data_IF_253459103483
#
_entry.id   IF_253459103483
#
_cell.length_a   1.000
_cell.length_b   1.000
_cell.length_c   1.000
_cell.angle_alpha   90.00
_cell.angle_beta   90.00
_cell.angle_gamma   90.00
#
_symmetry.space_group_name_H-M   'P 1'
#
loop_
_entity.id
_entity.type
_entity.pdbx_description
1 polymer ?
#
# COMPACT_ATOMS: atom_id res chain seq x y z
N UNK A 1 16.97 4.77 -17.19
CA UNK A 1 15.58 4.97 -17.14
C UNK A 1 14.76 6.03 -16.81
N UNK A 2 13.78 6.44 -16.92
CA UNK A 2 12.79 7.23 -16.44
C UNK A 2 12.31 6.83 -15.53
N UNK A 3 12.18 7.63 -14.32
CA UNK A 3 11.98 7.58 -12.75
C UNK A 3 10.69 6.57 -12.43
N UNK A 4 9.48 7.34 -13.40
CA UNK A 4 8.23 6.92 -13.89
C UNK A 4 8.56 5.28 -14.05
N UNK A 5 9.64 4.71 -15.11
CA UNK A 5 9.48 3.34 -15.28
C UNK A 5 10.01 2.61 -13.82
N UNK A 6 10.99 3.01 -13.70
CA UNK A 6 11.86 2.62 -12.36
C UNK A 6 10.32 2.32 -11.07
N UNK A 7 9.70 3.01 -10.83
CA UNK A 7 8.77 3.04 -9.41
C UNK A 7 7.48 1.91 -10.18
N UNK A 8 7.22 2.21 -11.53
CA UNK A 8 6.54 1.10 -12.20
C UNK A 8 6.52 -0.46 -12.25
N UNK A 9 7.73 -0.21 -12.25
CA UNK A 9 8.52 -2.06 -12.06
C UNK A 9 8.55 -2.26 -11.25
N UNK A 10 9.43 -1.01 -10.02
CA UNK A 10 9.52 -1.61 -8.54
C UNK A 10 8.41 -1.89 -7.57
N UNK A 11 6.80 -1.25 -7.93
CA UNK A 11 5.72 -1.36 -7.61
C UNK A 11 5.21 -2.32 -8.12
N UNK A 12 5.15 -3.15 -9.30
CA UNK A 12 4.27 -3.40 -10.11
C UNK A 12 4.49 -4.81 -10.86
N UNK A 13 4.33 -5.94 -10.91
CA UNK A 13 4.68 -6.97 -12.05
C UNK A 13 4.89 -6.56 -13.64
N UNK A 14 3.71 -5.60 -13.67
CA UNK A 14 3.76 -5.00 -15.21
C UNK A 14 4.79 -5.49 -16.13
N UNK A 15 4.56 -6.14 -17.55
CA UNK A 15 5.82 -6.68 -17.97
C UNK A 15 6.20 -5.51 -19.22
N UNK A 16 6.70 -4.44 -18.15
CA UNK A 16 7.11 -3.43 -18.55
C UNK A 16 8.77 -3.88 -19.50
N UNK A 17 9.20 -4.13 -20.37
CA UNK A 17 10.83 -4.07 -21.20
C UNK A 17 11.56 -2.84 -21.06
N UNK A 18 12.84 -2.32 -20.08
CA UNK A 18 13.55 -1.66 -19.98
C UNK A 18 14.21 -1.51 -21.76
N UNK A 19 14.83 -0.62 -22.15
CA UNK A 19 15.53 -0.51 -22.98
C UNK A 19 17.08 -1.13 -22.89
N UNK A 20 17.34 -1.77 -23.59
CA UNK A 20 19.17 -3.00 -23.39
C UNK A 20 19.67 -1.56 -23.15
N UNK A 21 20.49 -1.55 -21.79
CA UNK A 21 21.50 -1.22 -20.92
C UNK A 21 20.88 -0.35 -20.40
N UNK A 22 19.73 0.53 -19.75
CA UNK A 22 18.94 1.23 -19.28
C UNK A 22 19.29 1.13 -17.70
N UNK A 23 19.88 1.62 -16.79
CA UNK A 23 20.50 1.45 -15.89
C UNK A 23 18.61 2.11 -14.83
N UNK A 24 18.43 1.17 -14.10
CA UNK A 24 17.32 1.85 -12.91
C UNK A 24 17.52 3.44 -12.62
N UNK A 25 16.48 4.22 -12.52
CA UNK A 25 16.97 5.66 -11.56
C UNK A 25 16.55 5.06 -9.96
N UNK A 26 17.94 6.04 -9.18
CA UNK A 26 17.24 6.04 -7.82
C UNK A 26 15.84 5.94 -7.50
N UNK A 27 15.67 4.76 -6.33
CA UNK A 27 14.60 5.10 -5.97
C UNK A 27 13.77 6.68 -5.31
N UNK A 28 14.97 7.20 -4.77
CA UNK A 28 14.47 8.34 -4.16
C UNK A 28 14.03 9.56 -5.42
N UNK A 29 14.43 9.14 -6.55
CA UNK A 29 13.77 10.08 -7.40
C UNK A 29 12.55 9.29 -8.34
N UNK A 30 12.49 7.91 -8.27
CA UNK A 30 11.39 7.35 -8.56
C UNK A 30 10.33 7.58 -7.81
N UNK A 31 10.35 7.63 -6.26
CA UNK A 31 9.80 8.00 -5.30
C UNK A 31 8.32 9.00 -5.55
N UNK A 32 8.64 10.40 -6.21
CA UNK A 32 7.40 10.66 -6.42
C UNK A 32 6.35 10.08 -7.41
N UNK A 33 6.76 9.40 -8.05
CA UNK A 33 5.60 8.72 -9.38
C UNK A 33 5.18 7.61 -8.63
N UNK A 34 5.27 7.20 -7.37
CA UNK A 34 4.70 5.89 -6.36
C UNK A 34 2.88 6.11 -6.82
N UNK A 35 2.30 7.69 -6.45
CA UNK A 35 0.96 7.90 -6.13
C UNK A 35 0.55 7.55 -7.77
N UNK A 36 1.77 7.99 -8.76
CA UNK A 36 0.81 7.92 -9.95
C UNK A 36 0.24 6.50 -10.32
N UNK A 37 1.80 5.63 -10.11
CA UNK A 37 1.30 4.36 -10.10
C UNK A 37 0.45 3.56 -9.57
N UNK A 38 -0.07 4.16 -8.20
CA UNK A 38 -1.60 3.73 -7.44
C UNK A 38 -2.42 3.68 -8.29
N UNK A 39 -2.56 5.06 -8.82
CA UNK A 39 -3.56 5.42 -9.59
C UNK A 39 -3.93 4.64 -10.61
N UNK A 40 -2.31 4.26 -12.04
CA UNK A 40 -2.86 3.37 -12.87
C UNK A 40 -3.13 2.18 -12.16
N UNK A 41 -2.23 1.32 -10.88
CA UNK A 41 -2.98 0.45 -10.42
C UNK A 41 -4.69 0.08 -9.61
N UNK A 42 -5.24 1.24 -9.23
CA UNK A 42 -6.44 1.33 -8.84
C UNK A 42 -7.27 1.55 -10.37
N UNK A 43 -6.80 2.08 -11.47
CA UNK A 43 -7.76 1.99 -12.94
C UNK A 43 -7.62 0.44 -13.22
N UNK A 44 -6.51 -0.06 -13.25
CA UNK A 44 -6.69 -1.83 -13.32
C UNK A 44 -7.70 -2.17 -12.70
N UNK A 45 -7.72 -2.09 -11.35
CA UNK A 45 -8.26 -3.14 -10.40
C UNK A 45 -9.90 -2.60 -10.71
N UNK A 46 -10.19 -1.40 -11.16
CA UNK A 46 -11.68 -0.86 -11.24
C UNK A 46 -12.12 -1.64 -12.78
N UNK A 47 -10.89 -1.98 -13.90
CA UNK A 47 -11.61 -2.42 -14.92
C UNK A 47 -11.82 -4.09 -14.06
N UNK A 48 -11.00 -4.26 -13.63
CA UNK A 48 -10.93 -5.78 -13.02
C UNK A 48 -12.39 -5.97 -12.55
N UNK A 49 -12.55 -4.92 -11.66
CA UNK A 49 -14.00 -4.91 -10.60
C UNK A 49 -15.45 -5.72 -11.39
N UNK A 50 -15.06 -4.23 -12.49
CA UNK A 50 -16.21 -4.22 -13.56
C UNK A 50 -16.25 -5.89 -14.83
N UNK A 51 -14.94 -6.52 -14.59
CA UNK A 51 -15.21 -7.57 -15.72
C UNK A 51 -15.69 -9.03 -14.64
N UNK A 52 -14.95 -9.03 -13.38
CA UNK A 52 -15.16 -9.95 -12.82
C UNK A 52 -16.56 -9.85 -11.88
N UNK A 53 -17.36 -8.96 -12.05
CA UNK A 53 -18.75 -8.71 -11.68
C UNK A 53 -19.63 -9.27 -12.09
N UNK A 54 -19.51 -8.53 -13.84
CA UNK A 54 -20.11 -9.20 -14.92
C UNK A 54 -20.19 -10.65 -15.21
N UNK A 55 -19.12 -11.42 -14.99
CA UNK A 55 -18.52 -12.75 -14.92
C UNK A 55 -19.29 -14.25 -13.91
N UNK A 56 -18.85 -13.28 -12.44
CA UNK A 56 -19.16 -13.98 -11.34
C UNK A 56 -19.74 -13.82 -10.03
N UNK A 57 -20.37 -14.67 -9.33
CA UNK A 57 -21.37 -13.74 -8.22
C UNK A 57 -20.49 -13.37 -6.90
N UNK A 58 -20.96 -12.09 -6.68
CA UNK A 58 -20.12 -11.26 -5.83
C UNK A 58 -19.03 -11.79 -4.92
N UNK A 59 -19.31 -12.24 -4.38
CA UNK A 59 -17.95 -12.76 -3.45
C UNK A 59 -16.92 -13.54 -4.14
N UNK A 60 -16.99 -14.45 -5.26
CA UNK A 60 -16.17 -15.11 -5.63
C UNK A 60 -15.10 -13.74 -6.46
N UNK A 61 -16.21 -12.43 -7.35
CA UNK A 61 -15.67 -11.69 -8.02
C UNK A 61 -14.50 -10.61 -7.14
N UNK A 62 -14.95 -10.82 -5.38
CA UNK A 62 -14.14 -10.14 -4.62
C UNK A 62 -12.76 -11.19 -4.40
N UNK A 63 -13.28 -11.94 -4.09
CA UNK A 63 -11.77 -12.93 -3.58
C UNK A 63 -11.03 -13.00 -5.14
N UNK A 64 -11.20 -13.03 -6.47
CA UNK A 64 -10.35 -12.95 -7.18
C UNK A 64 -9.66 -11.49 -7.67
N UNK A 65 -10.64 -10.65 -7.26
CA UNK A 65 -10.28 -9.37 -7.51
C UNK A 65 -9.12 -9.14 -6.27
N UNK A 66 -9.13 -9.47 -5.15
CA UNK A 66 -7.95 -9.76 -3.91
C UNK A 66 -6.29 -10.36 -4.43
N UNK A 67 -6.94 -11.54 -5.52
CA UNK A 67 -5.65 -12.03 -5.70
C UNK A 67 -5.37 -11.73 -7.19
N UNK A 68 -5.83 -10.47 -7.96
CA UNK A 68 -5.53 -10.06 -8.80
C UNK A 68 -4.83 -9.04 -8.51
N UNK A 69 -5.32 -8.21 -7.59
CA UNK A 69 -4.50 -7.19 -6.52
C UNK A 69 -2.98 -7.71 -6.14
N UNK A 70 -3.10 -8.92 -5.58
CA UNK A 70 -1.75 -9.38 -5.32
C UNK A 70 -0.95 -9.68 -6.28
N UNK A 71 -1.27 -10.12 -7.24
CA UNK A 71 -0.55 -10.43 -8.38
C UNK A 71 -0.25 -9.21 -9.29
N UNK A 72 -0.17 -8.03 -9.14
CA UNK A 72 -0.22 -6.93 -9.87
C UNK A 72 0.75 -6.13 -8.92
N UNK A 73 1.04 -6.63 -7.69
CA UNK A 73 2.06 -5.92 -6.69
C UNK A 73 3.02 -6.92 -6.30
N UNK A 74 2.97 -7.87 -7.07
CA UNK A 74 3.77 -9.24 -6.72
C UNK A 74 3.76 -9.63 -5.27
N UNK A 75 3.11 -9.50 -4.68
CA UNK A 75 2.86 -10.03 -2.77
C UNK A 75 4.12 -8.75 -2.50
N UNK A 76 4.62 -8.00 -2.87
CA UNK A 76 5.89 -6.97 -1.95
C UNK A 76 5.21 -6.55 -0.82
N UNK A 77 4.20 -6.47 -0.67
CA UNK A 77 4.15 -5.36 0.44
C UNK A 77 3.09 -5.93 1.58
N UNK A 78 2.12 -7.39 1.21
CA UNK A 78 2.06 -8.98 1.82
C UNK A 78 2.62 -8.85 2.69
N UNK A 79 4.22 -9.19 2.08
CA UNK A 79 5.34 -10.03 2.78
C UNK A 79 5.77 -8.88 3.89
N UNK A 80 6.11 -7.30 3.21
CA UNK A 80 6.12 -6.70 4.47
C UNK A 80 4.85 -6.53 5.67
N UNK A 81 3.94 -6.74 5.10
CA UNK A 81 2.68 -7.00 6.31
C UNK A 81 3.04 -8.57 7.65
N UNK A 82 3.29 -9.85 6.38
CA UNK A 82 3.70 -10.38 7.30
C UNK A 82 4.88 -11.04 7.99
N UNK A 83 5.78 -10.17 7.49
CA UNK A 83 7.31 -9.76 8.55
C UNK A 83 6.91 -9.37 9.55
N UNK A 84 6.32 -7.37 9.61
CA UNK A 84 5.84 -7.07 10.41
C UNK A 84 4.71 -7.71 11.63
N UNK A 85 4.04 -8.90 11.01
CA UNK A 85 3.26 -9.40 12.24
C UNK A 85 4.10 -10.31 13.08
N UNK A 86 5.34 -10.76 12.25
CA UNK A 86 6.19 -11.34 13.21
C UNK A 86 7.18 -10.57 14.09
N UNK A 87 7.22 -9.52 13.38
CA UNK A 87 8.54 -8.97 14.20
C UNK A 87 8.03 -7.93 15.33
N UNK A 88 6.97 -7.16 15.01
CA UNK A 88 6.09 -6.14 15.66
C UNK A 88 5.50 -6.97 16.56
N UNK A 89 4.81 -8.01 16.94
CA UNK A 89 3.99 -8.41 17.84
C UNK A 89 4.66 -9.32 18.80
N UNK A 90 5.90 -10.26 18.30
CA UNK A 90 6.68 -10.77 19.23
C UNK A 90 7.07 -10.25 20.56
N UNK A 91 7.18 -10.16 21.48
CA UNK A 91 7.56 -9.86 22.91
C UNK A 91 9.02 -9.83 23.55
N UNK A 92 9.91 -9.27 22.80
CA UNK A 92 11.17 -9.66 22.53
C UNK A 92 11.57 -7.87 22.12
N UNK A 93 13.17 -7.86 22.24
CA UNK A 93 13.79 -6.59 22.06
C UNK A 93 13.70 -6.25 20.37
N UNK A 94 13.87 -4.84 20.46
CA UNK A 94 14.13 -4.54 19.22
C UNK A 94 15.18 -4.78 18.05
N UNK A 95 16.30 -4.91 18.28
CA UNK A 95 17.28 -6.09 17.63
C UNK A 95 16.91 -6.78 17.90
N UNK A 96 16.05 -7.99 17.84
CA UNK A 96 15.66 -9.41 17.69
C UNK A 96 14.22 -9.40 17.09
N UNK A 97 13.64 -8.57 16.65
CA UNK A 97 12.63 -7.89 15.98
C UNK A 97 13.18 -7.84 14.73
N UNK A 98 14.06 -7.03 14.38
CA UNK A 98 14.89 -7.16 13.27
C UNK A 98 15.05 -8.34 12.57
N UNK A 99 15.81 -9.03 13.37
CA UNK A 99 16.21 -10.03 13.07
C UNK A 99 14.69 -11.26 12.53
N UNK A 100 14.08 -11.31 13.59
CA UNK A 100 13.01 -12.12 12.92
C UNK A 100 12.22 -12.20 11.60
N UNK A 101 12.18 -10.25 11.33
CA UNK A 101 12.01 -9.89 10.01
C UNK A 101 12.84 -9.73 8.81
N UNK A 102 13.85 -10.45 8.63
CA UNK A 102 14.45 -11.09 7.84
C UNK A 102 14.67 -12.12 7.97
N UNK A 103 13.81 -13.35 8.63
CA UNK A 103 14.04 -14.54 8.40
C UNK A 103 13.02 -14.92 7.37
N UNK A 104 13.48 -15.94 6.47
CA UNK A 104 12.74 -16.19 5.83
C UNK A 104 11.43 -17.08 5.80
N UNK A 105 11.80 -17.59 7.09
CA UNK A 105 10.70 -18.62 7.69
C UNK A 105 9.22 -17.66 7.92
N UNK A 106 8.06 -18.25 7.57
CA UNK A 106 6.82 -17.65 7.99
C UNK A 106 6.64 -18.27 9.05
N UNK A 107 6.52 -17.48 10.34
CA UNK A 107 5.78 -17.35 11.85
C UNK A 107 4.34 -17.52 11.97
N UNK A 108 4.14 -18.01 13.08
CA UNK A 108 2.57 -17.80 13.43
C UNK A 108 1.77 -16.59 13.23
N UNK A 109 2.09 -15.89 13.71
CA UNK A 109 1.59 -14.06 13.82
C UNK A 109 1.80 -13.53 12.43
N UNK A 110 2.62 -14.07 11.11
CA UNK A 110 2.40 -13.87 10.21
C UNK A 110 1.59 -14.12 9.51
N UNK A 111 1.06 -15.67 9.69
CA UNK A 111 0.34 -16.37 8.98
C UNK A 111 -1.19 -16.12 9.31
N UNK A 112 -1.75 -16.12 10.78
CA UNK A 112 -2.81 -15.25 11.50
C UNK A 112 -3.06 -14.04 10.87
N UNK A 113 -1.63 -13.15 10.85
CA UNK A 113 -1.97 -11.73 10.58
C UNK A 113 -2.29 -11.51 8.76
N UNK A 114 -1.72 -12.11 7.90
CA UNK A 114 -2.50 -12.38 6.45
C UNK A 114 -3.67 -12.93 6.47
N UNK A 115 -4.46 -14.33 6.67
CA UNK A 115 -5.34 -14.93 6.93
C UNK A 115 -6.47 -13.78 7.44
N UNK A 116 -6.34 -13.07 8.11
CA UNK A 116 -6.98 -11.88 8.57
C UNK A 116 -7.61 -10.98 8.07
N UNK A 117 -5.91 -10.07 7.48
CA UNK A 117 -5.69 -9.04 6.60
C UNK A 117 -6.47 -9.59 4.93
N UNK A 118 -6.31 -10.73 4.40
CA UNK A 118 -6.82 -11.03 3.51
C UNK A 118 -8.33 -11.68 3.56
N UNK A 119 -9.44 -11.90 4.23
CA UNK A 119 -10.81 -11.67 4.59
C UNK A 119 -11.13 -10.18 4.89
N UNK A 120 -10.39 -9.64 5.37
CA UNK A 120 -11.02 -8.14 5.84
C UNK A 120 -10.95 -7.66 4.35
N UNK A 121 -9.41 -8.08 3.64
CA UNK A 121 -9.69 -6.74 2.20
C UNK A 121 -10.65 -7.66 1.39
N UNK A 122 -10.94 -8.93 0.92
CA UNK A 122 -12.28 -9.79 0.33
C UNK A 122 -13.51 -9.33 0.66
N UNK A 123 -13.62 -8.80 2.29
CA UNK A 123 -15.21 -8.77 2.48
C UNK A 123 -15.57 -6.81 2.60
N UNK A 124 -14.80 -6.07 2.14
CA UNK A 124 -14.29 -4.69 2.47
C UNK A 124 -14.30 -4.62 0.79
N UNK A 125 -13.66 -5.05 0.21
CA UNK A 125 -13.96 -5.18 -1.45
C UNK A 125 -15.75 -5.51 -1.86
N UNK A 126 -16.09 -6.81 -1.10
CA UNK A 126 -17.47 -7.03 -1.11
C UNK A 126 -18.51 -5.95 -1.12
N UNK A 127 -18.22 -5.43 0.39
CA UNK A 127 -19.63 -4.35 1.00
C UNK A 127 -19.18 -2.74 -0.28
N UNK A 128 -18.15 -2.69 -1.17
CA UNK A 128 -18.09 -1.50 -1.93
C UNK A 128 -19.91 -1.22 -2.23
N UNK A 129 -19.62 0.01 -2.06
CA UNK A 129 -21.26 0.78 -3.15
C UNK A 129 -20.61 0.04 -4.10
N UNK A 130 -21.86 0.10 -5.51
CA UNK A 130 -22.27 0.09 -6.65
C UNK A 130 -21.47 1.19 -7.30
N UNK A 131 -20.73 1.13 -8.28
CA UNK A 131 -20.42 2.20 -9.64
C UNK A 131 -19.64 3.05 -9.20
N UNK A 132 -19.84 4.51 -9.01
CA UNK A 132 -18.71 5.51 -9.04
C UNK A 132 -17.92 5.67 -7.54
N UNK A 133 -18.88 5.13 -6.64
CA UNK A 133 -18.62 5.16 -5.04
C UNK A 133 -17.47 4.03 -4.80
N UNK A 134 -17.94 2.49 -5.69
CA UNK A 134 -16.73 1.94 -5.29
C UNK A 134 -15.80 1.96 -6.39
N UNK A 135 -15.87 2.77 -7.35
CA UNK A 135 -14.68 2.90 -8.20
C UNK A 135 -13.60 3.80 -7.63
N UNK A 136 -14.18 4.52 -6.76
CA UNK A 136 -13.95 5.76 -6.22
C UNK A 136 -12.84 5.07 -5.09
N UNK A 137 -12.97 4.49 -4.45
CA UNK A 137 -12.59 3.64 -3.17
C UNK A 137 -11.17 3.18 -4.71
N UNK A 138 -11.65 2.00 -5.19
CA UNK A 138 -10.65 1.62 -6.02
C UNK A 138 -9.35 2.03 -6.24
N UNK A 139 -10.04 3.52 -6.95
CA UNK A 139 -8.98 4.37 -7.31
C UNK A 139 -7.69 4.73 -5.86
N UNK A 140 -8.81 5.62 -5.33
CA UNK A 140 -8.08 5.89 -3.98
C UNK A 140 -7.33 5.30 -3.25
N UNK A 141 -7.61 4.27 -3.31
CA UNK A 141 -6.55 3.11 -2.51
C UNK A 141 -5.21 2.89 -1.87
N UNK A 142 -4.98 2.51 -3.47
CA UNK A 142 -3.36 2.30 -3.40
C UNK A 142 -2.64 3.59 -4.29
N UNK A 143 -3.73 4.76 -4.25
CA UNK A 143 -3.38 6.15 -4.14
C UNK A 143 -2.65 6.56 -3.66
N UNK A 144 -3.13 6.90 -2.27
CA UNK A 144 -3.00 6.85 -1.36
C UNK A 144 -1.68 6.33 -0.01
N UNK A 145 -2.51 5.16 -0.76
CA UNK A 145 -1.22 4.38 0.14
C UNK A 145 0.40 4.35 0.33
N UNK A 146 0.58 4.71 -1.67
CA UNK A 146 1.63 5.33 -2.03
C UNK A 146 2.31 6.53 -2.29
N UNK A 147 1.23 7.41 -1.63
CA UNK A 147 1.88 8.51 -1.28
C UNK A 147 2.17 8.89 0.53
N UNK A 148 1.51 7.98 1.18
CA UNK A 148 1.45 8.03 2.70
C UNK A 148 3.08 7.54 3.10
N UNK A 149 3.31 6.23 1.74
CA UNK A 149 4.57 5.24 2.38
C UNK A 149 5.93 6.74 2.06
N UNK A 150 5.72 7.80 1.03
CA UNK A 150 6.69 8.85 0.89
C UNK A 150 6.85 9.40 2.49
N UNK A 151 6.12 10.04 2.94
CA UNK A 151 6.08 10.13 4.59
C UNK A 151 6.75 9.39 5.60
N UNK A 152 6.25 8.40 5.41
CA UNK A 152 7.12 6.94 5.93
C UNK A 152 8.65 7.48 5.47
N UNK A 153 9.08 7.02 4.57
CA UNK A 153 10.18 7.25 3.75
C UNK A 153 11.26 8.47 4.37
N UNK A 154 10.59 9.55 4.68
CA UNK A 154 11.19 10.84 5.15
C UNK A 154 11.18 10.38 6.92
N UNK A 155 11.18 9.41 7.93
CA UNK A 155 11.18 9.54 9.09
C UNK A 155 12.67 8.65 8.85
N UNK A 156 13.17 8.50 10.57
CA UNK A 156 14.22 8.26 11.18
C UNK A 156 14.07 6.11 10.54
N UNK A 157 15.42 5.50 9.95
CA UNK A 157 15.49 4.54 9.33
C UNK A 157 15.54 3.67 10.28
N UNK A 158 15.17 2.33 10.82
CA UNK A 158 15.75 1.19 11.43
C UNK A 158 16.67 0.59 11.03
N UNK A 159 16.75 0.61 9.99
CA UNK A 159 17.83 -0.38 9.65
C UNK A 159 18.91 1.03 8.53
N UNK A 160 20.12 0.78 8.38
CA UNK A 160 20.95 2.16 7.72
C UNK A 160 21.08 1.96 6.13
N UNK A 161 21.02 0.72 6.32
CA UNK A 161 20.75 -0.14 4.23
C UNK A 161 19.63 -0.63 4.18
N UNK A 162 19.00 -0.83 3.17
CA UNK A 162 17.89 -1.55 2.60
C UNK A 162 16.92 -0.75 1.75
N UNK A 163 15.61 -1.19 1.33
CA UNK A 163 14.96 -0.32 0.38
C UNK A 163 14.51 0.76 1.05
N UNK A 164 14.22 0.53 2.61
CA UNK A 164 13.74 2.42 2.84
C UNK A 164 14.77 3.29 3.15
N UNK A 165 16.04 2.46 3.36
CA UNK A 165 17.26 3.87 3.33
C UNK A 165 17.50 4.45 1.82
N UNK A 166 17.23 3.25 0.77
CA UNK A 166 17.51 3.46 -0.64
C UNK A 166 16.16 4.68 -1.00
N UNK A 167 15.04 4.20 -0.57
CA UNK A 167 13.63 5.17 -0.94
C UNK A 167 14.13 6.82 -0.09
N UNK A 168 14.80 6.74 1.14
CA UNK A 168 14.65 8.03 1.69
C UNK A 168 16.05 8.81 1.25
N UNK A 169 17.02 8.09 0.47
CA UNK A 169 18.23 8.99 0.35
C UNK A 169 17.81 10.20 -1.00
N UNK A 170 17.91 11.23 -0.45
CA UNK A 170 17.65 12.19 -1.63
C UNK A 170 15.84 12.85 -1.65
N UNK A 171 15.24 12.07 -1.22
CA UNK A 171 13.80 12.58 -0.95
C UNK A 171 13.77 13.50 -0.55
N UNK A 172 12.97 14.37 -1.08
CA UNK A 172 12.96 16.07 -0.99
C UNK A 172 11.04 16.25 -0.63
N UNK A 173 11.18 16.99 0.26
CA UNK A 173 9.50 17.29 1.01
C UNK A 173 9.27 18.21 -0.60
N UNK A 174 9.47 19.04 -0.67
CA UNK A 174 8.92 19.54 -2.25
C UNK A 174 8.17 18.40 -3.20
N UNK A 175 8.99 17.28 -3.30
CA UNK A 175 8.32 16.06 -4.02
C UNK A 175 7.26 15.77 -4.00
N UNK A 176 6.80 15.39 -2.69
CA UNK A 176 5.62 15.12 -1.88
C UNK A 176 4.69 15.99 -1.90
N UNK A 177 4.87 17.14 -2.20
CA UNK A 177 3.54 18.26 -2.52
C UNK A 177 3.07 17.82 -4.02
N UNK A 178 4.14 17.59 -4.99
CA UNK A 178 3.34 17.56 -6.39
C UNK A 178 3.21 15.95 -6.37
N UNK A 179 3.50 15.38 -5.52
CA UNK A 179 2.80 13.55 -5.26
C UNK A 179 1.53 13.80 -5.06
N UNK A 180 1.14 14.69 -4.33
CA UNK A 180 -0.51 14.62 -4.32
C UNK A 180 -1.32 15.06 -5.03
N UNK A 181 -1.38 15.51 -6.03
CA UNK A 181 -2.10 16.01 -6.95
C UNK A 181 -2.82 14.60 -7.49
N UNK A 182 -2.22 13.39 -7.95
CA UNK A 182 -3.53 12.43 -7.94
C UNK A 182 -4.10 11.56 -6.88
N UNK A 183 -3.65 11.90 -6.05
CA UNK A 183 -4.35 11.57 -4.43
C UNK A 183 -5.73 12.53 -4.08
N UNK A 184 -5.45 13.92 -4.08
CA UNK A 184 -6.94 14.91 -4.57
C UNK A 184 -7.80 14.04 -5.09
N UNK A 185 -7.17 14.43 -6.88
CA UNK A 185 -8.09 13.95 -7.99
C UNK A 185 -9.02 12.50 -7.24
N UNK A 186 -8.71 11.25 -6.74
CA UNK A 186 -8.99 9.97 -6.54
C UNK A 186 -9.57 10.74 -5.37
N UNK A 187 -9.70 11.67 -4.34
CA UNK A 187 -10.53 11.76 -3.14
C UNK A 187 -11.66 12.47 -3.33
N UNK A 188 -11.30 13.33 -4.33
CA UNK A 188 -12.33 14.26 -5.05
C UNK A 188 -13.31 13.38 -5.61
N UNK A 189 -13.32 12.45 -6.25
CA UNK A 189 -14.16 11.47 -6.67
C UNK A 189 -14.56 10.54 -5.91
N UNK A 190 -14.73 10.60 -4.97
CA UNK A 190 -15.26 9.60 -3.52
C UNK A 190 -15.96 10.88 -2.48
N UNK A 191 -15.66 12.16 -2.50
CA UNK A 191 -16.75 12.95 -2.12
C UNK A 191 -16.03 12.98 -0.34
N UNK A 192 -17.23 13.03 0.19
CA UNK A 192 -17.13 13.10 1.45
C UNK A 192 -16.36 11.81 2.60
N UNK A 193 -16.63 10.75 1.84
CA UNK A 193 -15.70 9.33 1.90
C UNK A 193 -14.35 9.36 1.67
N UNK A 194 -14.17 10.28 0.31
CA UNK A 194 -12.70 10.49 -0.21
C UNK A 194 -12.09 10.79 0.98
N UNK A 195 -12.83 12.34 1.36
CA UNK A 195 -12.29 12.97 2.70
C UNK A 195 -11.65 12.29 3.78
N UNK A 196 -12.60 11.74 4.07
CA UNK A 196 -12.55 10.62 5.28
C UNK A 196 -11.57 9.76 5.64
N UNK A 197 -10.91 9.15 4.17
CA UNK A 197 -10.75 8.46 3.55
C UNK A 197 -8.82 8.95 3.76
N UNK A 198 -8.98 9.91 3.80
CA UNK A 198 -7.30 10.63 3.50
C UNK A 198 -7.00 11.22 5.15
N UNK A 199 -8.34 11.36 6.36
CA UNK A 199 -8.07 11.59 7.11
C UNK A 199 -7.72 9.74 7.85
N UNK A 200 -8.29 9.38 7.76
CA UNK A 200 -8.28 7.82 8.38
C UNK A 200 -6.69 7.05 7.71
N UNK A 201 -6.92 7.05 6.64
CA UNK A 201 -5.71 6.58 6.30
C UNK A 201 -4.47 7.32 6.69
N UNK A 202 -4.08 8.87 6.71
CA UNK A 202 -3.05 9.36 7.72
C UNK A 202 -3.25 9.07 9.04
N UNK A 203 -4.07 9.00 9.25
CA UNK A 203 -4.35 7.76 11.16
C UNK A 203 -3.25 6.59 11.21
N UNK A 204 -4.15 6.03 10.42
CA UNK A 204 -3.45 4.77 10.18
C UNK A 204 -1.68 4.65 9.89
N UNK A 205 -1.63 5.72 8.88
CA UNK A 205 -0.01 5.49 8.91
C UNK A 205 1.05 6.27 9.91
N UNK A 206 0.18 7.43 10.64
CA UNK A 206 0.48 7.77 12.06
C UNK A 206 0.91 6.58 12.74
N UNK A 207 -0.17 6.21 13.56
CA UNK A 207 -0.24 4.67 14.13
C UNK A 207 0.78 3.88 13.90
N UNK A 208 1.09 3.70 12.72
CA UNK A 208 2.07 2.42 12.15
C UNK A 208 3.81 2.77 12.99
N UNK A 209 3.48 4.37 11.95
CA UNK A 209 4.71 4.84 12.65
C UNK A 209 5.63 5.20 13.97
N UNK A 210 4.08 5.42 14.96
CA UNK A 210 4.68 5.19 16.17
C UNK A 210 4.77 3.72 16.96
N UNK A 211 4.45 2.83 16.05
CA UNK A 211 4.57 1.45 16.45
C UNK A 211 6.02 0.99 16.10
N UNK A 212 6.17 1.23 14.80
CA UNK A 212 7.50 1.07 14.70
C UNK A 212 8.69 2.00 15.02
N UNK A 213 8.68 2.97 15.54
CA UNK A 213 9.28 4.12 16.21
C UNK A 213 9.86 3.26 17.50
N UNK A 214 8.44 2.57 18.40
CA UNK A 214 8.52 2.29 19.63
C UNK A 214 8.89 0.88 20.04
N UNK A 215 8.80 0.13 18.75
CA UNK A 215 9.56 -1.36 18.64
C UNK A 215 10.94 -1.83 18.18
N UNK A 216 11.02 -0.77 17.17
CA UNK A 216 12.27 -0.88 15.93
C UNK A 216 12.89 0.85 16.07
N UNK A 217 13.08 1.24 16.72
CA UNK A 217 13.43 2.14 16.82
C UNK A 217 13.43 3.62 15.37
N UNK A 218 12.51 3.16 14.56
CA UNK A 218 12.91 3.55 12.83
C UNK A 218 11.66 3.14 12.24
N UNK A 219 11.42 2.85 10.67
CA UNK A 219 10.85 2.82 9.62
C UNK A 219 11.98 1.58 8.92
N UNK A 220 11.41 0.49 8.43
CA UNK A 220 11.95 -0.17 7.78
C UNK A 220 10.84 -0.45 5.87
N UNK A 221 11.39 -1.07 5.28
CA UNK A 221 11.11 -1.32 4.03
C UNK A 221 9.63 -2.09 4.07
N UNK A 222 9.95 -2.90 5.03
CA UNK A 222 8.62 -3.98 5.38
C UNK A 222 7.64 -3.23 6.18
N UNK A 223 8.09 -2.35 7.12
CA UNK A 223 7.12 -1.13 8.03
C UNK A 223 6.69 -0.45 6.82
N UNK A 224 6.79 -0.24 5.67
CA UNK A 224 6.48 1.01 4.56
C UNK A 224 5.52 -0.36 3.69
N UNK A 225 5.42 -1.67 3.54
CA UNK A 225 4.76 -2.57 2.87
C UNK A 225 3.50 -2.87 3.64
N UNK A 226 3.52 -2.98 5.40
CA UNK A 226 2.68 -2.73 6.23
C UNK A 226 1.80 -1.80 6.03
N UNK A 227 2.48 -0.34 5.91
CA UNK A 227 1.94 0.86 6.13
C UNK A 227 1.37 0.90 4.65
N UNK A 228 0.99 0.94 3.03
CA UNK A 228 0.86 0.23 2.28
C UNK A 228 -0.82 -0.46 2.43
N UNK A 229 -0.33 -1.80 2.74
CA UNK A 229 -1.98 -2.62 2.43
C UNK A 229 -2.92 -1.96 4.22
N UNK A 230 -2.46 -1.24 5.13
CA UNK A 230 -3.15 -0.76 6.00
C UNK A 230 -3.99 -0.24 5.64
N UNK A 231 -3.12 0.86 4.66
CA UNK A 231 -4.27 2.23 4.17
C UNK A 231 -4.75 1.81 2.92
N UNK A 232 -4.61 1.24 2.32
CA UNK A 232 -5.63 0.48 1.07
C UNK A 232 -6.38 0.03 1.86
N UNK A 233 -6.77 -1.23 2.92
CA UNK A 233 -7.60 -1.89 3.96
C UNK A 233 -8.58 -0.43 4.16
N UNK A 234 -7.88 0.28 4.88
CA UNK A 234 -8.75 1.71 5.89
C UNK A 234 -9.53 2.36 4.68
N UNK A 235 -8.74 2.94 3.73
CA UNK A 235 -9.57 3.59 2.78
C UNK A 235 -10.74 2.62 2.48
N UNK A 236 -10.53 1.12 1.65
CA UNK A 236 -11.95 -0.13 1.62
C UNK A 236 -12.75 0.44 2.40
N UNK A 237 -12.32 0.28 3.73
CA UNK A 237 -13.51 0.11 4.56
C UNK A 237 -14.33 1.46 5.42
N UNK A 238 -13.54 2.57 4.56
CA UNK A 238 -14.14 3.79 4.79
C UNK A 238 -15.20 3.88 3.86
N UNK A 239 -14.90 3.36 2.65
CA UNK A 239 -15.88 3.33 1.66
C UNK A 239 -17.22 2.35 1.78
N UNK A 240 -16.79 0.60 2.22
CA UNK A 240 -17.94 -0.09 2.79
C UNK A 240 -18.68 0.10 3.62
N UNK A 241 -18.35 1.31 4.73
CA UNK A 241 -18.95 1.76 5.70
C UNK A 241 -20.39 1.67 5.54
N UNK A 242 -21.04 1.27 6.33
CA UNK A 242 -22.47 1.72 6.35
C UNK A 242 -23.12 3.14 7.03
N UNK A 243 -22.87 4.04 6.68
CA UNK A 243 -22.47 5.56 7.32
C UNK A 243 -24.09 6.04 6.82
N UNK A 244 -25.29 6.60 7.62
CA UNK A 244 -26.41 7.21 7.17
C UNK A 244 -26.11 8.26 6.47
N UNK A 245 -26.38 9.03 5.49
CA UNK A 245 -26.03 10.69 5.15
C UNK A 245 -26.61 11.54 6.43
N UNK A 246 -25.24 12.53 7.23
CA UNK A 246 -26.01 13.45 7.86
C UNK A 246 -27.35 14.30 7.56
#
# INVERSE_FOLDING_TARGET
MHPFLTALIFLTTLPVRPRANAQPAPLSRAAPWFPLVGLLLGGLLTGAAAALGALFPPLLAAVLLTAVWAALTGGLHLDGLADCCDGLLAPVSAQRRLEIMKDPRMGSFAGIGLILFLLLKVFALLSLPPGAGGWAALLLAPTLARWLVLWLALQPQARPAGLGAALAEGLQKPALLAAFLPVGLAAALGGWRGAAALLLGAAAAWLILRAAKARLGGVTGDVMGLCIEMVELVTLLTFAARIPPL
#
